data_IF_457459511227
#
_entry.id   IF_457459511227
#
_cell.length_a   1.000
_cell.length_b   1.000
_cell.length_c   1.000
_cell.angle_alpha   90.00
_cell.angle_beta   90.00
_cell.angle_gamma   90.00
#
_symmetry.space_group_name_H-M   'P 1'
#
loop_
_entity.id
_entity.type
_entity.pdbx_description
1 polymer ?
#
# COMPACT_ATOMS: atom_id res chain seq x y z
N UNK A 1 20.49 -35.54 -11.55
CA UNK A 1 20.93 -34.16 -10.83
C UNK A 1 22.29 -34.15 -11.38
N UNK A 2 22.69 -33.44 -12.27
CA UNK A 2 23.75 -32.17 -12.77
C UNK A 2 24.91 -32.17 -12.21
N UNK A 3 24.20 -31.79 -10.66
CA UNK A 3 25.38 -31.59 -9.41
C UNK A 3 24.89 -31.77 -8.17
N UNK A 4 25.45 -32.34 -6.87
CA UNK A 4 25.09 -32.23 -5.43
C UNK A 4 25.43 -30.52 -5.14
N UNK A 5 24.71 -29.90 -4.27
CA UNK A 5 24.34 -29.11 -3.85
C UNK A 5 25.85 -28.90 -2.97
N UNK A 6 26.51 -27.57 -2.67
CA UNK A 6 27.86 -27.25 -1.83
C UNK A 6 26.96 -26.87 -0.56
N UNK A 7 27.90 -27.91 0.16
CA UNK A 7 27.59 -27.21 1.59
C UNK A 7 28.70 -25.53 2.02
N UNK A 8 27.53 -25.24 2.43
CA UNK A 8 28.20 -23.50 2.83
C UNK A 8 28.19 -23.50 4.58
N UNK A 9 27.77 -23.96 5.11
CA UNK A 9 27.68 -24.05 6.73
C UNK A 9 28.48 -25.35 7.22
N UNK A 10 28.78 -25.37 8.52
CA UNK A 10 29.53 -26.58 9.07
C UNK A 10 28.93 -27.90 9.39
N UNK A 11 27.49 -27.99 9.30
CA UNK A 11 26.97 -28.91 9.23
C UNK A 11 26.51 -29.64 8.47
N UNK A 12 27.04 -30.96 7.84
CA UNK A 12 26.86 -31.22 6.76
C UNK A 12 25.88 -32.89 7.21
N UNK A 13 24.95 -32.70 5.51
CA UNK A 13 23.89 -33.57 5.96
C UNK A 13 24.48 -34.76 5.05
N UNK A 14 24.11 -36.10 5.44
CA UNK A 14 24.04 -37.68 4.90
C UNK A 14 24.08 -37.26 3.44
N UNK A 15 24.03 -37.50 2.26
CA UNK A 15 24.40 -37.27 0.40
C UNK A 15 22.97 -38.24 0.54
N UNK A 16 22.92 -39.12 0.66
CA UNK A 16 21.15 -39.85 0.38
C UNK A 16 20.41 -38.95 0.68
N UNK A 17 20.23 -38.70 1.98
CA UNK A 17 18.97 -37.53 2.69
C UNK A 17 19.23 -36.12 2.23
N UNK A 18 20.09 -35.44 1.68
CA UNK A 18 20.14 -34.35 0.84
C UNK A 18 19.89 -34.61 0.03
N UNK A 19 20.03 -35.65 -1.13
CA UNK A 19 19.44 -35.53 -2.48
C UNK A 19 18.02 -36.00 -2.15
N UNK A 20 17.16 -36.65 -1.38
CA UNK A 20 15.93 -37.12 -1.12
C UNK A 20 15.07 -35.06 -0.90
N UNK A 21 15.72 -34.53 0.10
CA UNK A 21 15.59 -33.30 1.31
C UNK A 21 15.49 -32.53 -0.37
N UNK A 22 16.07 -32.26 -1.22
CA UNK A 22 16.63 -30.99 -2.43
C UNK A 22 15.44 -31.73 -3.25
N UNK A 23 14.87 -33.00 -3.79
CA UNK A 23 13.82 -33.26 -4.60
C UNK A 23 12.41 -32.65 -4.11
N UNK A 24 12.70 -33.37 -3.04
CA UNK A 24 11.08 -32.52 -2.08
C UNK A 24 11.03 -31.05 -1.48
N UNK A 25 12.04 -30.69 -1.60
CA UNK A 25 11.58 -29.28 -1.27
C UNK A 25 10.90 -28.32 -1.80
N UNK A 26 10.25 -27.15 -1.14
CA UNK A 26 9.43 -26.68 -1.74
C UNK A 26 10.27 -25.34 -2.74
N UNK A 27 9.74 -25.24 -3.54
CA UNK A 27 10.72 -24.28 -4.45
C UNK A 27 10.17 -22.53 -4.35
N UNK A 28 11.42 -21.63 -4.40
CA UNK A 28 10.97 -20.65 -4.58
C UNK A 28 11.84 -19.44 -4.89
N UNK A 29 11.51 -19.15 -5.95
CA UNK A 29 12.33 -18.28 -7.42
C UNK A 29 13.29 -19.74 -7.03
N UNK A 30 14.71 -19.09 -7.51
CA UNK A 30 16.22 -19.96 -7.75
C UNK A 30 16.14 -20.58 -6.31
N UNK A 31 15.96 -20.79 -5.19
CA UNK A 31 15.95 -20.87 -3.79
C UNK A 31 14.68 -22.40 -3.79
N UNK A 32 15.33 -22.71 -2.23
CA UNK A 32 14.15 -23.83 -1.76
C UNK A 32 13.99 -24.38 -0.34
N UNK A 33 13.33 -24.43 0.08
CA UNK A 33 12.67 -24.96 1.60
C UNK A 33 12.51 -26.58 1.58
N UNK A 34 13.81 -26.92 1.96
CA UNK A 34 13.58 -28.42 2.65
C UNK A 34 13.14 -28.59 4.03
N UNK A 35 13.37 -29.70 4.37
CA UNK A 35 12.81 -30.25 5.94
C UNK A 35 14.10 -30.48 6.80
N UNK A 36 15.26 -30.45 6.07
CA UNK A 36 16.54 -30.51 6.47
C UNK A 36 17.26 -29.24 6.07
N UNK A 37 17.39 -28.98 5.11
CA UNK A 37 17.82 -27.45 4.55
C UNK A 37 17.32 -25.95 3.97
N UNK A 38 17.99 -25.30 4.23
CA UNK A 38 17.50 -24.20 2.96
C UNK A 38 18.26 -24.41 1.73
N UNK A 39 17.89 -24.48 0.57
CA UNK A 39 18.78 -24.55 -0.76
C UNK A 39 18.66 -23.50 -1.33
N UNK A 40 19.88 -22.74 -1.68
CA UNK A 40 20.67 -21.38 -2.13
C UNK A 40 21.12 -21.68 -3.24
N UNK A 41 20.82 -20.14 -3.88
CA UNK A 41 21.43 -20.18 -5.39
C UNK A 41 23.03 -19.24 -5.37
N UNK A 42 23.69 -19.86 -6.56
CA UNK A 42 24.50 -18.94 -6.97
C UNK A 42 24.27 -18.14 -7.68
N UNK A 43 24.88 -16.82 -8.44
CA UNK A 43 24.58 -16.31 -9.52
C UNK A 43 23.79 -16.53 -10.97
N UNK A 44 24.16 -18.13 -11.43
CA UNK A 44 24.03 -18.48 -12.71
C UNK A 44 23.05 -20.09 -11.94
N UNK A 45 22.96 -20.67 -10.85
CA UNK A 45 22.31 -21.56 -10.98
C UNK A 45 21.79 -21.93 -9.53
N UNK A 46 20.37 -21.85 -9.51
CA UNK A 46 19.11 -22.66 -8.80
C UNK A 46 19.89 -23.79 -8.06
N UNK A 47 19.65 -23.08 -6.72
CA UNK A 47 19.77 -24.33 -5.22
C UNK A 47 20.91 -25.22 -5.24
N UNK A 48 22.15 -24.52 -6.05
CA UNK A 48 23.50 -24.69 -5.99
C UNK A 48 24.18 -25.57 -4.76
N UNK A 49 23.72 -24.37 -3.41
CA UNK A 49 24.16 -24.67 -2.31
C UNK A 49 23.29 -25.39 -1.56
N UNK A 50 23.74 -25.17 -0.16
CA UNK A 50 22.78 -25.52 1.08
C UNK A 50 23.23 -25.11 2.31
N UNK A 51 22.46 -25.15 3.41
CA UNK A 51 22.90 -24.63 4.67
C UNK A 51 21.68 -25.60 5.76
N UNK A 52 22.15 -26.27 6.26
CA UNK A 52 21.44 -27.26 7.29
C UNK A 52 20.36 -26.14 8.14
N UNK A 53 19.29 -26.66 8.62
CA UNK A 53 18.27 -25.75 9.21
C UNK A 53 18.67 -25.56 10.29
N UNK A 54 19.51 -26.50 11.13
CA UNK A 54 20.28 -26.38 12.45
C UNK A 54 21.76 -25.27 12.62
N UNK A 55 21.99 -25.11 11.20
CA UNK A 55 22.71 -24.17 11.13
C UNK A 55 22.36 -22.64 11.06
N UNK A 56 20.92 -22.58 10.63
CA UNK A 56 20.43 -21.23 10.33
C UNK A 56 20.36 -20.32 11.53
N UNK A 57 20.95 -19.25 11.75
CA UNK A 57 20.37 -18.10 12.77
C UNK A 57 19.22 -17.06 12.08
N UNK A 58 19.01 -16.99 11.13
CA UNK A 58 18.13 -15.94 10.64
C UNK A 58 18.01 -15.47 8.97
N UNK A 59 17.06 -15.91 8.71
CA UNK A 59 16.71 -15.33 7.04
C UNK A 59 15.78 -14.30 6.85
N UNK A 60 16.20 -13.21 6.23
CA UNK A 60 15.44 -12.03 5.98
C UNK A 60 15.34 -11.48 4.45
N UNK A 61 13.97 -10.81 4.27
CA UNK A 61 14.17 -9.76 3.07
C UNK A 61 15.35 -8.51 3.19
N UNK A 62 16.17 -8.37 2.29
CA UNK A 62 16.74 -7.00 2.11
C UNK A 62 16.43 -6.69 0.00
N UNK A 63 15.72 -5.52 -0.07
CA UNK A 63 15.57 -4.84 -1.21
C UNK A 63 16.64 -3.72 -1.20
N UNK A 64 17.74 -3.70 -2.75
CA UNK A 64 18.49 -2.75 -2.68
C UNK A 64 17.35 -1.84 -3.88
N UNK A 65 17.57 -0.75 -3.70
CA UNK A 65 16.78 0.24 -4.73
C UNK A 65 17.84 1.20 -5.51
N UNK A 66 17.61 1.47 -6.48
CA UNK A 66 18.15 2.57 -7.33
C UNK A 66 18.91 4.07 -6.56
N UNK A 67 19.43 4.99 -6.72
CA UNK A 67 19.20 6.10 -6.15
C UNK A 67 17.84 6.66 -6.33
N UNK A 68 17.15 6.23 -7.58
CA UNK A 68 15.90 7.18 -7.85
C UNK A 68 14.96 6.67 -7.24
N UNK A 69 15.03 5.07 -6.45
CA UNK A 69 14.31 4.89 -5.55
C UNK A 69 14.20 5.19 -3.82
N UNK A 70 15.64 5.45 -4.01
CA UNK A 70 15.85 6.38 -2.36
C UNK A 70 15.40 7.82 -2.85
N UNK A 71 15.54 8.54 -3.59
CA UNK A 71 15.45 10.01 -3.56
C UNK A 71 13.85 10.27 -3.88
N UNK A 72 13.32 9.28 -4.67
CA UNK A 72 12.20 9.60 -5.43
C UNK A 72 12.28 10.62 -6.74
N UNK A 73 13.40 10.40 -7.22
CA UNK A 73 13.63 10.87 -8.59
C UNK A 73 14.27 10.27 -9.43
N UNK A 74 13.83 9.72 -10.89
CA UNK A 74 14.50 8.78 -11.81
C UNK A 74 13.60 7.41 -11.91
N UNK A 75 14.07 6.82 -12.97
CA UNK A 75 14.11 5.40 -12.75
C UNK A 75 14.22 4.48 -11.60
N UNK A 76 13.04 4.01 -11.35
CA UNK A 76 12.87 2.47 -10.16
C UNK A 76 13.37 1.69 -10.73
N UNK A 77 14.36 0.89 -9.96
CA UNK A 77 14.48 -0.89 -9.93
C UNK A 77 14.80 -0.78 -8.46
N UNK A 78 14.06 -1.66 -8.12
CA UNK A 78 14.19 -2.86 -6.56
C UNK A 78 14.69 -3.96 -7.34
N UNK A 79 15.84 -4.78 -6.16
CA UNK A 79 16.83 -5.63 -6.57
C UNK A 79 16.24 -6.68 -5.23
N UNK A 80 15.49 -7.76 -4.87
CA UNK A 80 15.17 -8.24 -3.62
C UNK A 80 16.08 -9.13 -3.42
N UNK A 81 16.50 -9.60 -2.16
CA UNK A 81 17.47 -10.29 -1.75
C UNK A 81 17.02 -10.88 -0.47
N UNK A 82 17.00 -12.66 -0.61
CA UNK A 82 17.18 -13.24 0.81
C UNK A 82 18.17 -13.28 1.31
N UNK A 83 18.60 -13.08 2.36
CA UNK A 83 19.53 -13.49 3.36
C UNK A 83 19.47 -14.36 4.28
N UNK A 84 20.57 -15.19 4.19
CA UNK A 84 20.65 -16.00 5.10
C UNK A 84 21.82 -16.18 5.95
N UNK A 85 21.37 -16.08 7.87
CA UNK A 85 22.86 -15.95 8.50
C UNK A 85 22.80 -17.10 9.39
N UNK A 86 24.00 -17.49 8.67
CA UNK A 86 24.18 -19.29 9.03
C UNK A 86 25.63 -19.52 9.78
N UNK A 87 25.57 -20.38 10.68
CA UNK A 87 27.06 -20.27 11.69
C UNK A 87 26.76 -19.47 12.16
N UNK A 88 28.36 -19.01 13.02
CA UNK A 88 28.52 -17.48 13.71
C UNK A 88 28.94 -16.76 13.05
N UNK A 89 28.33 -15.67 12.18
CA UNK A 89 27.60 -14.63 11.96
C UNK A 89 28.36 -14.83 9.97
N UNK A 90 28.41 -15.89 9.25
CA UNK A 90 27.77 -16.38 8.26
C UNK A 90 27.33 -15.54 7.45
N UNK A 91 26.68 -15.24 6.33
CA UNK A 91 25.90 -14.50 5.50
C UNK A 91 25.99 -15.03 3.94
N UNK A 92 24.41 -15.84 3.17
CA UNK A 92 24.88 -15.93 2.14
C UNK A 92 23.40 -15.04 1.26
N UNK A 93 23.99 -14.45 0.72
CA UNK A 93 22.42 -13.29 -0.16
C UNK A 93 22.38 -13.97 -1.50
N UNK A 94 20.94 -14.18 -1.88
CA UNK A 94 20.67 -14.62 -3.00
C UNK A 94 19.91 -13.42 -3.25
N UNK A 95 19.80 -13.48 -4.62
CA UNK A 95 18.80 -12.60 -5.32
C UNK A 95 17.83 -13.25 -5.84
N UNK A 96 16.49 -12.09 -6.27
CA UNK A 96 15.26 -13.19 -6.85
C UNK A 96 14.69 -11.83 -8.15
N UNK A 97 13.70 -12.38 -8.70
CA UNK A 97 13.64 -11.46 -9.52
C UNK A 97 11.81 -10.89 -9.13
N UNK A 98 11.33 -11.64 -8.20
CA UNK A 98 9.99 -11.18 -7.34
C UNK A 98 9.94 -11.13 -6.28
N UNK A 99 9.88 -10.08 -6.04
CA UNK A 99 9.61 -9.96 -4.42
C UNK A 99 8.68 -10.80 -3.65
N UNK A 100 7.80 -11.25 -4.53
CA UNK A 100 6.42 -12.34 -3.68
C UNK A 100 7.42 -13.37 -3.24
N UNK A 101 8.04 -14.01 -4.25
CA UNK A 101 8.78 -15.03 -4.06
C UNK A 101 9.48 -15.03 -2.81
N UNK A 102 10.17 -14.16 -2.37
CA UNK A 102 11.21 -13.78 -1.80
C UNK A 102 10.08 -14.11 -0.51
N UNK A 103 8.94 -13.43 -0.43
CA UNK A 103 8.01 -13.25 0.85
C UNK A 103 7.74 -14.48 1.26
N UNK A 104 7.09 -15.37 0.01
CA UNK A 104 6.18 -16.46 -0.14
C UNK A 104 7.15 -17.57 0.97
N UNK A 105 8.46 -17.53 0.56
CA UNK A 105 9.35 -18.32 1.20
C UNK A 105 9.90 -17.71 2.87
N UNK A 106 9.53 -16.68 2.93
CA UNK A 106 9.93 -16.43 4.68
C UNK A 106 8.71 -16.90 5.41
N UNK A 107 7.26 -16.81 4.77
CA UNK A 107 5.97 -17.22 5.28
C UNK A 107 6.30 -19.08 5.24
N UNK A 108 6.48 -19.51 4.29
CA UNK A 108 7.08 -20.42 4.65
C UNK A 108 8.24 -21.45 5.50
N UNK A 109 9.16 -20.65 5.28
CA UNK A 109 10.04 -20.57 6.61
C UNK A 109 9.36 -20.10 8.14
N UNK A 110 8.86 -18.90 7.93
CA UNK A 110 8.29 -18.32 9.54
C UNK A 110 7.03 -19.88 10.37
N UNK A 111 6.23 -20.17 9.08
CA UNK A 111 5.45 -21.30 9.63
C UNK A 111 6.22 -22.62 9.81
N UNK A 112 7.02 -22.98 9.29
CA UNK A 112 7.57 -24.61 9.68
C UNK A 112 8.39 -24.35 10.62
N UNK A 113 9.29 -23.59 10.75
CA UNK A 113 10.63 -23.13 11.37
C UNK A 113 10.22 -21.46 12.44
N UNK A 114 9.67 -21.39 13.49
CA UNK A 114 9.31 -20.09 14.14
C UNK A 114 10.26 -19.72 14.79
N UNK A 115 11.42 -20.64 15.28
CA UNK A 115 12.58 -20.46 16.00
C UNK A 115 13.90 -19.32 15.37
N UNK A 116 13.13 -19.40 13.57
CA UNK A 116 14.36 -18.72 12.61
C UNK A 116 13.44 -17.45 12.22
N UNK A 117 14.29 -16.33 12.84
CA UNK A 117 13.59 -15.17 13.11
C UNK A 117 13.86 -14.65 11.34
N UNK A 118 12.36 -14.12 11.16
CA UNK A 118 12.71 -14.00 9.28
C UNK A 118 12.57 -12.08 9.17
N UNK A 119 12.89 -11.65 10.47
CA UNK A 119 13.38 -10.02 10.06
C UNK A 119 14.61 -10.34 10.34
N UNK A 120 15.10 -8.46 9.56
CA UNK A 120 16.95 -8.28 10.11
C UNK A 120 16.96 -7.99 11.75
N UNK A 121 17.83 -7.96 12.51
CA UNK A 121 18.08 -7.64 13.48
C UNK A 121 17.57 -6.20 13.69
N UNK A 122 18.12 -5.05 12.48
CA UNK A 122 17.99 -4.00 12.57
C UNK A 122 16.08 -3.86 12.58
N UNK A 123 16.00 -4.88 11.12
CA UNK A 123 14.23 -4.71 11.25
C UNK A 123 13.21 -5.00 12.65
N UNK A 124 13.76 -6.15 13.21
CA UNK A 124 13.57 -5.88 14.88
C UNK A 124 13.28 -4.75 15.64
N UNK A 125 14.88 -3.72 15.58
CA UNK A 125 14.96 -3.08 16.51
C UNK A 125 14.26 -2.07 16.61
N UNK A 126 13.78 -1.99 14.68
CA UNK A 126 13.01 -0.74 14.60
C UNK A 126 11.31 -1.05 15.13
N UNK A 127 10.74 -2.20 14.69
CA UNK A 127 9.75 -2.84 15.14
C UNK A 127 9.47 -2.61 16.83
N UNK A 128 10.44 -3.36 17.63
CA UNK A 128 10.58 -2.48 18.96
C UNK A 128 10.41 -1.17 18.75
N UNK A 129 11.78 -0.72 18.96
CA UNK A 129 11.27 0.81 18.96
C UNK A 129 10.30 1.34 18.25
N UNK A 130 9.68 1.05 17.39
CA UNK A 130 8.25 1.98 16.76
C UNK A 130 7.26 1.19 18.02
N UNK A 131 7.26 0.23 18.39
CA UNK A 131 5.89 -0.34 19.31
C UNK A 131 6.26 0.47 20.90
N UNK A 132 7.86 0.84 21.39
CA UNK A 132 7.88 1.44 22.54
C UNK A 132 7.59 2.73 22.36
N UNK A 133 7.89 3.44 21.48
CA UNK A 133 7.58 4.65 20.54
C UNK A 133 5.97 4.91 21.05
N UNK A 134 5.38 3.81 20.56
CA UNK A 134 3.53 3.67 20.20
C UNK A 134 3.24 3.87 21.52
N UNK A 135 3.96 2.93 21.96
CA UNK A 135 3.39 2.77 23.92
C UNK A 135 3.43 3.87 24.84
N UNK A 136 4.67 4.53 24.59
CA UNK A 136 4.93 5.73 25.29
C UNK A 136 4.64 6.86 25.22
N UNK A 137 3.52 6.61 23.79
CA UNK A 137 2.33 8.03 23.38
C UNK A 137 1.12 7.92 23.73
N UNK A 138 1.47 6.71 24.46
CA UNK A 138 -0.49 6.16 25.31
C UNK A 138 0.09 6.24 26.72
N UNK A 139 -1.11 6.63 27.60
CA UNK A 139 -1.70 6.64 28.73
C UNK A 139 -1.86 4.73 29.61
N UNK A 140 -0.99 4.58 30.56
CA UNK A 140 -1.29 3.92 31.35
C UNK A 140 -2.30 3.31 31.44
N UNK A 141 -3.25 4.38 32.22
CA UNK A 141 -4.49 4.18 32.61
C UNK A 141 -5.45 5.27 32.27
N UNK A 142 -6.70 4.67 31.41
CA UNK A 142 -7.58 5.92 30.72
C UNK A 142 -8.41 6.45 31.99
N UNK A 143 -8.65 7.85 32.47
CA UNK A 143 -10.00 7.66 33.65
C UNK A 143 -11.46 6.78 33.02
N UNK A 144 -12.02 7.15 34.16
CA UNK A 144 -13.45 5.90 33.74
C UNK A 144 -14.04 6.62 32.66
N UNK A 145 -14.31 7.24 32.49
CA UNK A 145 -14.91 8.25 31.27
C UNK A 145 -14.13 8.27 29.94
N UNK A 146 -13.07 8.32 29.40
CA UNK A 146 -11.97 7.85 28.27
C UNK A 146 -12.38 6.48 27.96
N UNK A 147 -12.24 6.06 29.12
CA UNK A 147 -12.19 4.13 28.53
C UNK A 147 -13.53 4.17 28.42
N UNK A 148 -14.49 4.35 28.58
CA UNK A 148 -16.35 4.49 28.37
C UNK A 148 -16.45 4.49 26.89
N UNK A 149 -15.81 5.99 26.63
CA UNK A 149 -15.91 6.67 25.44
C UNK A 149 -14.62 5.84 24.30
N UNK A 150 -13.33 5.20 24.67
CA UNK A 150 -12.97 4.03 24.15
C UNK A 150 -14.21 3.12 23.53
N UNK A 151 -14.54 2.12 24.87
CA UNK A 151 -14.90 0.63 24.35
C UNK A 151 -16.30 1.06 23.56
N UNK A 152 -17.19 2.91 23.41
CA UNK A 152 -18.05 3.14 22.48
C UNK A 152 -17.43 3.59 21.26
N UNK A 153 -16.30 3.93 20.85
CA UNK A 153 -15.82 3.67 20.00
C UNK A 153 -15.37 2.84 18.90
N UNK A 154 -14.81 1.82 19.54
CA UNK A 154 -14.22 0.43 19.36
C UNK A 154 -15.34 -0.81 19.13
N UNK A 155 -16.66 -0.20 19.48
CA UNK A 155 -17.82 -1.15 19.19
C UNK A 155 -18.40 -0.51 18.09
N UNK A 156 -18.28 0.63 17.87
CA UNK A 156 -18.50 1.78 16.65
C UNK A 156 -17.32 1.06 15.39
N UNK A 157 -16.57 1.13 15.47
CA UNK A 157 -15.03 0.39 14.63
C UNK A 157 -15.61 -0.76 13.89
N UNK A 158 -15.46 -1.64 15.04
CA UNK A 158 -16.07 -3.09 15.03
C UNK A 158 -17.33 -3.31 13.91
N UNK A 159 -18.86 -2.14 14.17
CA UNK A 159 -19.73 -2.12 13.44
C UNK A 159 -19.31 -1.94 11.95
N UNK A 160 -18.72 -0.69 12.18
CA UNK A 160 -18.60 -0.24 10.58
C UNK A 160 -17.45 -1.38 9.68
N UNK A 161 -16.46 -2.01 10.16
CA UNK A 161 -15.38 -3.19 9.33
C UNK A 161 -16.95 -3.76 8.94
N UNK A 162 -18.01 -4.58 9.65
CA UNK A 162 -18.92 -4.97 9.20
C UNK A 162 -19.45 -5.02 7.89
N UNK A 163 -18.90 -3.39 7.45
CA UNK A 163 -19.63 -2.69 6.13
C UNK A 163 -18.93 -1.71 4.87
N UNK A 164 -17.57 -2.96 4.84
CA UNK A 164 -16.56 -2.35 4.07
C UNK A 164 -16.45 -1.70 2.71
N UNK A 165 -17.77 -2.51 2.09
CA UNK A 165 -17.82 -1.84 0.71
C UNK A 165 -18.75 -0.18 0.85
N UNK A 166 -19.59 -0.57 1.97
CA UNK A 166 -20.57 1.10 2.42
C UNK A 166 -19.08 1.88 2.89
N UNK A 167 -18.06 1.82 3.65
CA UNK A 167 -17.47 2.76 4.34
C UNK A 167 -16.35 3.22 3.30
N UNK A 168 -15.97 2.17 2.82
CA UNK A 168 -15.02 2.40 1.04
C UNK A 168 -15.44 3.51 -0.04
N UNK A 169 -17.11 3.04 -0.64
CA UNK A 169 -18.11 4.23 -1.29
C UNK A 169 -18.09 5.18 -0.57
N UNK A 170 -18.23 5.40 0.88
CA UNK A 170 -18.78 6.80 1.32
C UNK A 170 -17.21 7.74 1.47
N UNK A 171 -15.99 6.89 1.66
CA UNK A 171 -14.44 7.68 1.27
C UNK A 171 -14.07 7.77 0.39
N UNK A 172 -14.67 7.42 -1.02
CA UNK A 172 -14.59 7.23 -1.99
C UNK A 172 -15.46 8.32 -2.89
N UNK A 173 -16.71 8.13 -2.57
CA UNK A 173 -17.74 9.42 -3.21
C UNK A 173 -16.97 10.79 -2.71
N UNK A 174 -16.67 10.60 -1.31
CA UNK A 174 -16.28 12.12 -0.74
C UNK A 174 -15.09 12.38 -1.41
N UNK A 175 -14.36 11.87 -1.73
CA UNK A 175 -12.66 11.97 -2.54
C UNK A 175 -13.22 12.45 -4.21
N UNK A 176 -14.01 11.91 -4.83
CA UNK A 176 -14.05 12.50 -5.73
C UNK A 176 -15.31 13.95 -6.03
N UNK A 177 -16.13 13.88 -4.99
CA UNK A 177 -16.96 15.27 -4.70
C UNK A 177 -15.79 16.38 -4.54
N UNK A 178 -14.91 16.12 -3.33
CA UNK A 178 -13.73 17.24 -3.21
C UNK A 178 -12.91 17.52 -4.93
N UNK A 179 -12.75 16.56 -5.05
CA UNK A 179 -12.14 16.73 -6.78
C UNK A 179 -13.15 17.24 -7.51
N UNK A 180 -14.16 16.88 -7.68
CA UNK A 180 -14.97 18.14 -8.66
C UNK A 180 -15.51 19.53 -8.31
N UNK A 181 -15.40 19.66 -6.97
CA UNK A 181 -15.50 21.08 -6.08
C UNK A 181 -14.19 21.68 -6.85
N UNK A 182 -13.01 21.10 -6.68
CA UNK A 182 -11.66 21.85 -6.60
C UNK A 182 -11.22 22.29 -8.30
N UNK A 183 -12.15 21.01 -9.32
CA UNK A 183 -11.74 21.09 -10.59
C UNK A 183 -11.94 22.48 -11.15
N UNK A 184 -11.40 23.40 -11.87
CA UNK A 184 -11.62 24.72 -12.48
C UNK A 184 -12.66 23.82 -13.89
N UNK A 185 -13.95 23.92 -14.24
CA UNK A 185 -14.28 23.78 -15.08
C UNK A 185 -13.97 23.54 -16.67
N UNK A 186 -13.03 25.00 -16.56
CA UNK A 186 -12.49 25.46 -17.72
C UNK A 186 -11.19 24.53 -18.10
N UNK A 187 -10.60 23.41 -17.36
CA UNK A 187 -9.97 22.47 -17.82
C UNK A 187 -10.42 21.28 -18.31
N UNK A 188 -11.63 20.72 -18.03
CA UNK A 188 -12.35 20.16 -18.78
C UNK A 188 -12.67 20.70 -20.43
N UNK A 189 -13.19 22.22 -20.93
CA UNK A 189 -13.34 22.16 -21.72
C UNK A 189 -12.21 22.09 -22.50
N UNK A 190 -11.11 22.72 -22.24
CA UNK A 190 -9.29 22.93 -22.93
C UNK A 190 -9.33 21.23 -22.93
N UNK A 191 -9.55 20.70 -22.08
CA UNK A 191 -9.09 18.89 -22.59
C UNK A 191 -10.10 18.75 -23.75
N UNK A 192 -10.90 18.93 -23.75
CA UNK A 192 -12.03 18.79 -25.00
C UNK A 192 -11.92 19.47 -25.89
N UNK A 193 -11.43 20.63 -26.30
CA UNK A 193 -10.69 20.94 -27.10
C UNK A 193 -9.56 21.13 -27.47
N UNK A 194 -8.79 20.46 -26.47
CA UNK A 194 -7.64 19.64 -27.48
C UNK A 194 -7.71 17.86 -27.96
N UNK A 195 -8.36 17.56 -27.40
CA UNK A 195 -9.11 16.00 -28.29
C UNK A 195 -9.41 16.62 -29.56
N UNK A 196 -10.27 17.88 -29.73
CA UNK A 196 -11.05 17.96 -30.87
C UNK A 196 -10.28 18.38 -31.94
N UNK A 197 -9.34 19.08 -31.37
CA UNK A 197 -8.07 19.24 -32.27
C UNK A 197 -6.83 18.85 -32.50
N UNK A 198 -6.85 17.43 -31.30
CA UNK A 198 -6.08 16.17 -32.24
C UNK A 198 -6.37 15.19 -33.30
N UNK A 199 -7.99 15.49 -32.99
CA UNK A 199 -8.58 14.06 -33.62
C UNK A 199 -8.94 14.76 -35.06
N UNK A 200 -8.96 16.01 -35.45
CA UNK A 200 -8.95 16.88 -36.71
C UNK A 200 -7.39 16.69 -37.33
N UNK A 201 -6.36 17.13 -36.78
CA UNK A 201 -5.05 17.23 -36.78
C UNK A 201 -4.69 15.53 -37.66
N UNK A 202 -5.60 14.47 -37.07
CA UNK A 202 -5.26 13.41 -36.87
C UNK A 202 -5.74 12.99 -38.50
N UNK A 203 -7.16 13.79 -38.85
CA UNK A 203 -8.01 13.00 -39.55
C UNK A 203 -6.84 14.06 -40.90
N UNK A 204 -6.55 15.43 -40.97
CA UNK A 204 -5.76 16.18 -41.55
C UNK A 204 -4.64 15.69 -42.02
N UNK A 205 -4.14 15.05 -41.14
CA UNK A 205 -2.47 14.24 -41.44
C UNK A 205 -2.79 13.15 -42.36
N UNK A 206 -3.57 12.18 -41.94
CA UNK A 206 -3.89 11.05 -42.88
C UNK A 206 -4.58 11.93 -44.73
N UNK A 207 -5.23 12.88 -44.98
CA UNK A 207 -5.63 13.33 -45.79
C UNK A 207 -4.25 13.44 -46.78
N UNK A 208 -3.53 14.57 -45.74
CA UNK A 208 -2.86 15.02 -46.72
C UNK A 208 -1.03 13.93 -46.32
N UNK A 209 -1.08 13.15 -45.69
CA UNK A 209 -0.15 12.06 -46.30
C UNK A 209 -0.57 10.90 -47.70
N UNK A 210 -1.97 10.47 -47.90
CA UNK A 210 -2.31 9.86 -49.07
C UNK A 210 -2.27 10.72 -49.76
N UNK A 211 -2.33 12.16 -49.84
CA UNK A 211 -1.92 13.44 -50.89
C UNK A 211 -0.80 13.45 -51.40
N UNK A 212 0.59 13.03 -50.82
CA UNK A 212 1.35 12.74 -51.13
C UNK A 212 2.21 14.40 -50.64
N UNK A 213 1.79 14.68 -49.51
CA UNK A 213 2.13 15.72 -48.54
C UNK A 213 2.85 15.55 -47.53
N UNK A 214 4.47 16.11 -47.38
CA UNK A 214 5.70 15.54 -46.49
C UNK A 214 5.74 15.74 -45.31
N UNK A 215 4.68 16.76 -44.84
CA UNK A 215 4.14 17.32 -43.35
C UNK A 215 3.00 16.74 -43.14
N UNK A 216 1.95 15.51 -43.71
CA UNK A 216 1.34 14.52 -43.10
C UNK A 216 1.17 13.72 -42.51
N UNK A 217 2.36 13.46 -42.06
CA UNK A 217 2.88 11.83 -41.29
C UNK A 217 2.86 12.63 -39.63
N UNK A 218 3.78 13.83 -39.59
CA UNK A 218 3.29 14.48 -38.24
C UNK A 218 2.28 14.95 -37.74
N UNK A 219 1.40 15.30 -38.47
CA UNK A 219 -0.04 15.97 -37.96
C UNK A 219 -0.48 14.65 -37.81
N UNK A 220 -0.65 13.21 -38.18
CA UNK A 220 -1.09 12.24 -37.82
C UNK A 220 -0.46 11.57 -36.54
N UNK A 221 0.20 11.48 -36.44
CA UNK A 221 1.39 11.83 -35.47
C UNK A 221 1.05 12.20 -33.68
N UNK A 222 0.81 13.49 -34.39
CA UNK A 222 0.44 14.55 -33.06
C UNK A 222 -0.76 14.56 -32.99
N UNK A 223 -1.60 14.12 -33.68
CA UNK A 223 -3.17 14.40 -33.60
C UNK A 223 -3.20 12.87 -33.02
N UNK A 224 -3.01 11.80 -33.09
CA UNK A 224 -2.63 10.89 -32.32
C UNK A 224 -2.71 10.63 -30.94
N UNK A 225 -1.16 11.12 -30.50
CA UNK A 225 -0.60 11.15 -28.96
C UNK A 225 -1.61 11.93 -28.62
N UNK A 226 -2.36 13.23 -29.05
CA UNK A 226 -3.44 13.97 -28.38
C UNK A 226 -4.33 13.54 -27.71
N UNK A 227 -4.95 12.93 -29.00
CA UNK A 227 -6.53 12.25 -28.63
C UNK A 227 -5.84 10.90 -27.41
N UNK A 228 -5.36 10.27 -27.63
CA UNK A 228 -4.84 9.48 -26.81
C UNK A 228 -4.42 10.00 -25.36
N UNK A 229 -3.48 10.55 -24.60
CA UNK A 229 -2.91 11.39 -23.61
C UNK A 229 -4.59 11.45 -23.33
N UNK A 230 -5.09 12.34 -23.91
CA UNK A 230 -6.23 13.17 -22.97
C UNK A 230 -7.50 12.48 -22.81
N UNK A 231 -7.81 11.38 -23.87
CA UNK A 231 -9.16 9.98 -23.97
C UNK A 231 -8.55 9.35 -22.35
N UNK A 232 -7.33 9.36 -22.30
CA UNK A 232 -6.96 8.02 -21.02
C UNK A 232 -6.86 9.02 -19.37
N UNK A 233 -6.69 10.22 -19.72
CA UNK A 233 -6.32 10.80 -18.50
C UNK A 233 -7.68 11.27 -17.26
N UNK A 234 -8.79 10.73 -18.32
CA UNK A 234 -10.40 10.85 -17.33
C UNK A 234 -10.76 12.30 -17.48
N UNK A 235 -10.36 13.57 -17.83
CA UNK A 235 -10.42 14.62 -17.90
C UNK A 235 -11.34 15.04 -18.90
N UNK A 236 -11.83 14.29 -20.11
CA UNK A 236 -13.06 14.22 -20.78
C UNK A 236 -14.32 14.72 -19.69
N UNK A 237 -15.37 15.42 -20.08
CA UNK A 237 -16.51 15.68 -19.12
C UNK A 237 -16.89 13.88 -19.66
N UNK A 238 -17.16 13.12 -18.96
CA UNK A 238 -18.12 11.83 -18.74
C UNK A 238 -19.33 11.81 -17.95
N UNK A 239 -20.63 11.23 -18.39
CA UNK A 239 -21.23 10.81 -17.86
C UNK A 239 -21.83 10.80 -16.40
N UNK A 240 -20.50 10.43 -15.90
CA UNK A 240 -20.02 9.66 -14.55
C UNK A 240 -19.67 10.64 -13.78
N UNK A 241 -18.84 11.56 -14.35
CA UNK A 241 -17.83 12.63 -13.69
C UNK A 241 -18.31 14.08 -13.93
N UNK A 242 -19.45 14.15 -13.91
CA UNK A 242 -20.07 15.60 -13.86
C UNK A 242 -20.44 15.84 -12.55
N UNK A 243 -20.37 17.31 -12.16
CA UNK A 243 -21.15 17.68 -10.77
C UNK A 243 -22.09 16.87 -10.44
N UNK A 244 -23.12 16.87 -10.94
CA UNK A 244 -24.49 16.21 -10.69
C UNK A 244 -24.21 14.92 -10.51
N UNK A 245 -23.32 13.84 -10.99
CA UNK A 245 -23.49 12.35 -10.80
C UNK A 245 -22.75 12.58 -9.52
N UNK A 246 -21.58 12.90 -9.31
CA UNK A 246 -20.78 13.08 -8.16
C UNK A 246 -21.12 13.63 -6.55
N UNK A 247 -22.34 14.39 -7.00
CA UNK A 247 -23.09 14.94 -5.90
C UNK A 247 -24.50 14.17 -5.24
N UNK A 248 -24.66 13.26 -6.50
CA UNK A 248 -26.01 12.52 -6.35
C UNK A 248 -25.26 10.92 -5.60
N UNK A 249 -24.11 10.59 -6.09
CA UNK A 249 -23.01 9.16 -5.40
C UNK A 249 -22.85 9.78 -4.39
N UNK A 250 -22.49 11.04 -3.60
CA UNK A 250 -22.20 11.06 -2.10
C UNK A 250 -23.42 11.35 -1.67
N UNK A 251 -24.33 11.86 -1.84
CA UNK A 251 -25.74 11.47 -1.19
C UNK A 251 -26.12 10.29 -1.06
N UNK A 252 -26.36 9.78 -1.94
CA UNK A 252 -26.64 8.53 -1.77
C UNK A 252 -25.92 7.45 -0.96
N UNK A 253 -24.42 7.79 -1.03
CA UNK A 253 -23.40 7.04 -0.25
C UNK A 253 -23.89 7.19 1.47
N UNK A 254 -24.40 8.99 1.91
CA UNK A 254 -24.51 9.04 3.07
C UNK A 254 -25.93 8.31 3.22
N UNK A 255 -26.78 8.32 2.83
CA UNK A 255 -28.16 7.80 3.02
C UNK A 255 -28.23 6.02 2.99
N UNK A 256 -27.12 5.59 2.61
CA UNK A 256 -26.76 4.29 2.45
C UNK A 256 -26.17 4.00 4.19
N UNK A 257 -25.64 5.32 4.38
CA UNK A 257 -24.69 4.63 6.00
C UNK A 257 -25.88 5.14 6.81
N UNK A 258 -26.42 6.46 7.04
CA UNK A 258 -27.75 6.21 7.71
C UNK A 258 -28.69 5.63 7.81
N UNK A 259 -29.19 4.70 6.84
CA UNK A 259 -30.20 4.13 7.08
C UNK A 259 -29.65 2.10 7.78
N UNK A 260 -28.25 2.29 7.39
CA UNK A 260 -27.64 0.87 8.63
C UNK A 260 -27.24 1.00 9.88
N UNK A 261 -26.64 2.79 9.98
CA UNK A 261 -25.80 3.23 11.13
C UNK A 261 -27.29 2.80 12.97
N UNK A 262 -27.08 2.14 13.65
CA UNK A 262 -27.99 2.29 15.35
C UNK A 262 -28.49 3.93 15.04
N UNK A 263 -29.72 3.80 15.92
CA UNK A 263 -29.84 5.72 16.51
C UNK A 263 -28.55 6.28 17.59
N UNK A 264 -28.23 5.59 17.97
CA UNK A 264 -27.33 5.95 19.30
C UNK A 264 -25.68 5.92 18.55
N UNK A 265 -25.61 5.81 17.02
CA UNK A 265 -23.82 5.46 16.78
C UNK A 265 -23.11 6.79 17.61
N UNK A 266 -21.81 6.71 17.86
CA UNK A 266 -21.51 7.76 18.40
C UNK A 266 -20.55 8.78 17.10
N UNK A 267 -20.77 8.42 15.82
CA UNK A 267 -20.45 9.47 15.08
C UNK A 267 -21.66 9.97 13.67
N UNK A 268 -21.46 11.38 13.98
CA UNK A 268 -22.26 11.49 12.20
C UNK A 268 -21.90 10.60 10.97
N UNK A 269 -22.86 10.34 10.34
CA UNK A 269 -22.37 9.52 9.30
C UNK A 269 -21.80 9.66 8.07
N UNK A 270 -21.73 10.75 8.24
CA UNK A 270 -20.18 11.46 7.15
C UNK A 270 -19.37 10.99 7.45
N UNK A 271 -18.88 10.61 8.54
CA UNK A 271 -17.68 10.04 9.45
C UNK A 271 -17.47 9.02 9.61
N UNK A 272 -18.72 8.34 9.31
CA UNK A 272 -18.76 6.56 9.88
C UNK A 272 -17.95 5.91 9.31
N UNK A 273 -16.52 5.54 9.28
CA UNK A 273 -15.99 5.13 8.41
C UNK A 273 -14.47 4.21 9.60
N UNK A 274 -14.08 3.09 9.84
CA UNK A 274 -13.47 2.90 10.50
C UNK A 274 -12.49 3.46 11.01
N UNK A 275 -11.07 3.59 10.06
CA UNK A 275 -10.38 4.80 10.39
C UNK A 275 -10.19 6.09 11.30
N UNK A 276 -11.53 6.52 10.92
CA UNK A 276 -12.04 7.48 11.58
C UNK A 276 -12.14 7.03 12.78
N UNK A 277 -12.57 6.45 13.62
CA UNK A 277 -13.17 5.77 15.13
C UNK A 277 -11.79 5.17 15.26
N UNK A 278 -10.85 4.78 14.62
CA UNK A 278 -9.06 4.00 14.73
C UNK A 278 -8.35 5.06 15.59
N UNK A 279 -8.83 6.51 14.84
CA UNK A 279 -7.90 7.57 14.92
C UNK A 279 -8.44 8.70 15.89
N UNK A 280 -10.20 8.13 16.30
CA UNK A 280 -9.93 9.08 18.29
C UNK A 280 -9.70 7.85 19.15
N UNK A 281 -9.92 6.96 18.69
CA UNK A 281 -9.44 5.84 19.81
C UNK A 281 -7.61 6.14 19.98
N UNK A 282 -7.07 5.93 19.58
CA UNK A 282 -5.61 6.57 19.71
C UNK A 282 -5.88 8.18 20.14
N UNK A 283 -6.37 8.91 20.35
CA UNK A 283 -6.80 10.55 20.93
C UNK A 283 -6.53 10.22 22.07
N UNK A 284 -7.94 9.03 22.83
CA UNK A 284 -8.31 8.90 23.62
C UNK A 284 -6.95 8.30 24.19
N UNK A 285 -5.97 7.05 23.78
CA UNK A 285 -5.07 6.48 24.33
C UNK A 285 -3.81 7.15 24.41
N UNK A 286 -3.78 8.46 23.76
CA UNK A 286 -3.08 9.70 24.05
C UNK A 286 -3.33 10.60 25.57
N UNK A 287 -4.71 10.63 25.71
CA UNK A 287 -4.88 11.34 27.05
C UNK A 287 -5.64 12.81 26.40
N UNK A 288 -5.44 12.64 24.86
CA UNK A 288 -5.54 14.20 24.40
C UNK A 288 -7.00 14.46 24.49
N UNK A 289 -7.68 13.56 24.79
CA UNK A 289 -9.48 13.46 25.27
C UNK A 289 -10.29 13.01 26.30
N UNK A 290 -11.52 13.45 26.63
CA UNK A 290 -11.90 12.03 27.18
C UNK A 290 -13.16 11.89 27.55
N UNK A 291 -13.98 12.69 26.29
CA UNK A 291 -15.05 11.87 25.74
C UNK A 291 -15.30 11.61 23.57
N UNK A 292 -16.53 10.88 23.59
CA UNK A 292 -16.10 10.62 22.07
C UNK A 292 -16.17 12.43 21.24
N UNK A 293 -16.88 13.06 21.88
CA UNK A 293 -17.05 14.35 21.10
C UNK A 293 -15.65 14.97 21.59
N UNK A 294 -14.81 15.30 22.28
CA UNK A 294 -13.70 15.78 22.44
C UNK A 294 -12.68 15.00 21.75
N UNK A 295 -12.67 13.70 21.27
CA UNK A 295 -11.89 12.99 20.82
C UNK A 295 -11.96 13.20 18.85
N UNK A 296 -13.19 13.57 18.23
CA UNK A 296 -13.85 14.01 17.13
C UNK A 296 -13.33 15.42 17.05
N UNK A 297 -13.19 16.45 17.94
CA UNK A 297 -12.83 17.42 17.72
C UNK A 297 -11.00 17.95 17.47
N UNK A 298 -10.80 17.19 18.30
CA UNK A 298 -8.89 16.89 17.93
C UNK A 298 -8.90 16.61 17.06
N UNK A 299 -9.52 15.10 16.53
CA UNK A 299 -9.33 14.46 15.19
C UNK A 299 -9.95 15.86 13.81
N UNK A 300 -10.24 16.39 13.89
CA UNK A 300 -10.96 17.48 13.22
C UNK A 300 -9.62 18.51 12.91
N UNK A 301 -9.22 18.75 14.31
CA UNK A 301 -8.17 19.67 14.15
C UNK A 301 -6.79 19.33 13.67
N UNK A 302 -6.54 18.17 14.10
CA UNK A 302 -5.21 17.49 13.26
C UNK A 302 -5.47 17.16 12.42
N UNK A 303 -6.61 16.40 11.18
CA UNK A 303 -6.86 17.04 10.00
C UNK A 303 -6.51 18.28 9.38
N UNK A 304 -6.87 19.26 10.10
CA UNK A 304 -7.01 20.88 9.70
C UNK A 304 -5.25 21.14 9.39
N UNK A 305 -4.71 20.42 10.55
CA UNK A 305 -3.07 21.01 10.58
C UNK A 305 -2.14 20.29 9.32
N UNK A 306 -2.97 19.19 8.63
CA UNK A 306 -2.19 18.32 7.93
C UNK A 306 -2.21 19.22 5.85
N UNK A 307 -1.44 19.96 6.43
CA UNK A 307 -1.25 20.61 5.08
C UNK A 307 -0.47 20.20 3.66
N UNK A 308 -0.19 20.33 2.73
CA UNK A 308 0.86 19.93 2.05
C UNK A 308 2.16 19.59 2.10
N UNK A 309 2.64 20.33 2.65
CA UNK A 309 3.70 20.54 3.53
C UNK A 309 4.10 19.83 4.59
N UNK A 310 3.54 19.24 5.19
CA UNK A 310 3.45 18.36 6.38
C UNK A 310 4.05 17.10 5.83
N UNK A 311 5.26 16.68 6.60
CA UNK A 311 6.00 15.71 6.09
C UNK A 311 5.23 14.51 7.42
N UNK A 312 4.62 13.41 6.77
CA UNK A 312 3.94 12.48 7.85
C UNK A 312 4.33 10.79 7.56
N UNK A 313 4.47 10.15 8.51
CA UNK A 313 4.73 8.96 8.43
C UNK A 313 3.52 8.04 6.98
N UNK A 314 4.29 6.70 6.60
CA UNK A 314 3.02 6.81 5.10
C UNK A 314 2.16 5.40 5.76
N UNK A 315 1.75 5.25 7.09
CA UNK A 315 1.30 4.41 7.88
C UNK A 315 -0.21 6.04 7.42
N UNK A 316 0.23 7.05 8.15
CA UNK A 316 -0.45 8.37 8.68
C UNK A 316 -0.61 8.81 7.63
N UNK A 317 -0.29 8.63 6.28
CA UNK A 317 -0.82 9.63 4.81
C UNK A 317 -1.28 8.78 4.62
N UNK A 318 -1.31 7.07 4.13
CA UNK A 318 -2.09 6.55 4.00
C UNK A 318 -3.65 6.77 4.61
N UNK A 319 -3.97 6.59 6.09
CA UNK A 319 -5.02 7.10 6.70
C UNK A 319 -5.41 8.01 6.06
N UNK A 320 -5.13 9.39 6.46
CA UNK A 320 -5.18 10.53 5.81
C UNK A 320 -6.27 10.85 4.34
N UNK A 321 -5.24 10.57 3.52
CA UNK A 321 -5.84 10.24 2.05
C UNK A 321 -7.59 10.12 2.33
N UNK A 322 -7.57 8.49 2.87
CA UNK A 322 -8.95 8.18 2.84
C UNK A 322 -9.66 9.17 3.83
N UNK A 323 -9.90 9.55 4.54
CA UNK A 323 -10.56 10.20 5.41
C UNK A 323 -10.87 11.64 5.58
N UNK A 324 -9.96 12.29 5.20
CA UNK A 324 -9.46 13.80 5.00
C UNK A 324 -10.61 14.06 4.40
N UNK A 325 -10.78 13.41 3.13
CA UNK A 325 -11.95 14.41 2.44
C UNK A 325 -13.09 14.44 3.03
N UNK A 326 -13.69 13.07 3.87
CA UNK A 326 -14.89 13.34 4.28
C UNK A 326 -15.16 14.04 5.33
N UNK A 327 -14.41 14.87 5.88
CA UNK A 327 -14.53 16.12 6.74
C UNK A 327 -13.69 17.21 5.99
N UNK A 328 -13.43 17.57 4.66
CA UNK A 328 -13.40 18.67 3.71
C UNK A 328 -14.81 18.67 3.28
N UNK A 329 -15.45 17.99 2.51
CA UNK A 329 -16.63 18.13 1.78
C UNK A 329 -18.17 18.30 2.41
N UNK A 330 -17.92 18.06 4.04
CA UNK A 330 -18.27 18.34 5.04
C UNK A 330 -17.88 19.90 5.87
N UNK A 331 -16.99 20.28 5.44
CA UNK A 331 -16.91 21.84 6.35
C UNK A 331 -16.29 21.50 7.89
N UNK A 332 -16.21 20.09 7.88
CA UNK A 332 -15.87 19.72 9.53
C UNK A 332 -16.87 19.87 10.54
N UNK A 333 -18.06 20.30 9.75
CA UNK A 333 -19.58 20.11 10.74
C UNK A 333 -19.65 18.88 11.72
#
# INVERSE_FOLDING_TARGET
>A
MMFAPVRLGETSIEASELAADKKSCKRFGPCGVGEKALYLNSFLIDRRYYVALSSVRRVFKRVAMSQGGFSGKGAFGSIPYLVVQYDDGKEKQCTFKREEDVDEMLACISAAYPEIPTLSAGGEQRLEKKAKEEAARYLDELTPQAQSARETIEKAETFLEGYPEMTKRLAATAKAKRINEHTNPAYRWVALAIVLAGAASLIYGIISWRSGGDFGVYFALFGFAAVFFFSGAHVLPTAKNNRHSVERAWTQALEAMENVLPKDFPLPARYAHPIVAKRMVRILREGRAQSVEEALDVLKSDLKALTADVQVEQEEYDEVVVIKPLFLVSDYQ
#
